data_IF_466853396527
#
_entry.id   IF_466853396527
#
_cell.length_a   1.000
_cell.length_b   1.000
_cell.length_c   1.000
_cell.angle_alpha   90.00
_cell.angle_beta   90.00
_cell.angle_gamma   90.00
#
_symmetry.space_group_name_H-M   'P 1'
#
loop_
_entity.id
_entity.type
_entity.pdbx_description
1 polymer ?
#
# COMPACT_ATOMS: atom_id res chain seq x y z
N UNK A 1 13.36 -46.62 56.40
CA UNK A 1 12.83 -46.08 58.00
C UNK A 1 12.84 -44.26 57.20
N UNK A 2 11.45 -43.90 57.39
CA UNK A 2 11.13 -42.09 57.60
C UNK A 2 12.26 -41.38 57.46
N UNK A 3 12.30 -40.21 55.88
CA UNK A 3 11.45 -39.22 55.93
C UNK A 3 12.15 -37.74 55.23
N UNK A 4 11.39 -36.66 54.77
CA UNK A 4 10.28 -36.53 53.90
C UNK A 4 9.57 -35.40 54.13
N UNK A 5 10.05 -33.93 53.92
CA UNK A 5 8.93 -32.76 54.09
C UNK A 5 9.71 -32.06 53.42
N UNK A 6 9.02 -30.85 52.25
CA UNK A 6 8.02 -30.18 51.64
C UNK A 6 8.52 -28.38 52.82
N UNK A 7 8.18 -27.17 52.06
CA UNK A 7 8.12 -25.89 51.73
C UNK A 7 8.97 -24.89 52.38
N UNK A 8 9.10 -23.43 51.72
CA UNK A 8 8.31 -22.59 51.48
C UNK A 8 8.53 -21.28 50.77
N UNK A 9 7.58 -20.85 49.58
CA UNK A 9 7.23 -19.39 49.43
C UNK A 9 8.13 -18.21 50.15
N UNK A 10 8.44 -16.85 49.04
CA UNK A 10 8.68 -15.45 48.48
C UNK A 10 9.31 -14.52 49.68
N UNK A 11 9.95 -13.56 48.75
CA UNK A 11 9.68 -12.30 48.75
C UNK A 11 10.19 -11.25 49.22
N UNK A 12 10.68 -10.01 48.76
CA UNK A 12 11.51 -8.42 48.32
C UNK A 12 12.38 -8.16 49.04
N UNK A 13 12.90 -7.32 48.28
CA UNK A 13 14.32 -6.41 48.21
C UNK A 13 13.57 -4.98 48.37
N UNK A 14 14.35 -3.99 48.83
CA UNK A 14 13.93 -2.59 48.89
C UNK A 14 14.87 -1.42 48.18
N UNK A 15 14.26 -0.24 48.47
CA UNK A 15 14.74 0.82 47.96
C UNK A 15 14.16 1.69 46.98
N UNK A 16 13.70 3.03 47.60
CA UNK A 16 13.96 4.38 48.25
C UNK A 16 15.12 4.88 47.46
N UNK A 17 14.51 6.42 47.41
CA UNK A 17 15.40 7.08 46.93
C UNK A 17 15.09 8.68 46.18
N UNK A 18 14.09 9.81 46.95
CA UNK A 18 13.65 10.94 46.51
C UNK A 18 14.52 12.13 47.30
N UNK A 19 14.98 13.51 46.72
CA UNK A 19 14.13 14.12 46.80
C UNK A 19 14.47 15.63 46.50
N UNK A 20 13.01 16.44 46.09
CA UNK A 20 13.22 17.62 46.17
C UNK A 20 13.61 18.54 44.05
N UNK A 21 12.71 18.94 43.69
CA UNK A 21 11.83 20.34 44.52
C UNK A 21 11.87 21.51 44.11
N UNK A 22 11.26 22.22 42.56
CA UNK A 22 11.17 23.75 43.36
C UNK A 22 9.56 23.77 42.40
N UNK A 23 8.77 24.72 42.25
CA UNK A 23 7.76 25.66 41.64
C UNK A 23 8.42 27.02 41.51
N UNK A 24 7.87 27.52 40.31
CA UNK A 24 7.05 28.38 39.88
C UNK A 24 6.74 28.91 38.29
N UNK A 25 5.90 29.25 37.91
CA UNK A 25 5.03 29.45 36.50
C UNK A 25 5.48 30.59 35.83
N UNK A 26 5.79 30.49 34.19
CA UNK A 26 5.56 31.23 33.46
C UNK A 26 4.02 31.22 32.13
N UNK A 27 3.51 32.38 32.91
CA UNK A 27 2.27 32.66 31.94
C UNK A 27 3.13 33.31 30.46
N UNK A 28 2.83 32.19 29.38
CA UNK A 28 3.22 32.83 28.05
C UNK A 28 1.80 33.56 27.98
N UNK A 29 1.74 34.80 27.35
CA UNK A 29 0.82 35.52 26.73
C UNK A 29 0.72 35.32 24.90
N UNK A 30 0.10 34.66 24.39
CA UNK A 30 0.15 34.68 23.01
C UNK A 30 -0.56 35.71 22.52
N UNK A 31 0.34 36.65 21.91
CA UNK A 31 -0.55 37.55 20.87
C UNK A 31 -0.46 37.40 19.97
N UNK A 32 -1.85 36.71 19.63
CA UNK A 32 -2.92 36.48 18.11
C UNK A 32 -2.65 38.14 17.13
N UNK A 33 -1.62 38.43 16.49
CA UNK A 33 -1.37 38.97 15.09
C UNK A 33 -2.76 38.57 14.47
N UNK A 34 -3.81 39.88 14.20
CA UNK A 34 -5.08 39.65 13.46
C UNK A 34 -4.79 41.08 12.92
N UNK A 35 -4.94 40.62 11.05
CA UNK A 35 -5.18 41.54 10.27
C UNK A 35 -6.63 41.18 10.10
N UNK A 36 -7.62 42.29 10.13
CA UNK A 36 -8.86 42.42 9.35
C UNK A 36 -8.75 43.64 8.41
N UNK A 37 -9.39 43.28 7.04
CA UNK A 37 -9.96 43.93 5.87
C UNK A 37 -11.61 43.80 6.13
N UNK A 38 -12.06 45.25 5.81
CA UNK A 38 -13.18 44.99 5.10
C UNK A 38 -13.71 44.41 4.15
N UNK A 39 -14.93 43.65 3.80
CA UNK A 39 -15.60 43.73 2.18
C UNK A 39 -17.04 43.44 2.34
N UNK A 40 -17.77 43.97 1.09
CA UNK A 40 -19.32 43.71 1.03
C UNK A 40 -19.82 42.41 1.51
N UNK A 41 -20.20 42.37 2.71
CA UNK A 41 -20.77 40.68 3.29
C UNK A 41 -20.63 40.45 4.77
N UNK A 42 -18.75 40.88 5.03
CA UNK A 42 -18.56 40.45 6.59
C UNK A 42 -17.06 40.76 6.51
N UNK A 43 -16.25 40.41 7.47
CA UNK A 43 -15.09 40.41 7.56
C UNK A 43 -14.29 39.14 7.68
N UNK A 44 -13.18 38.92 7.22
CA UNK A 44 -12.35 37.50 7.06
C UNK A 44 -11.14 38.22 8.37
N UNK A 45 -11.22 37.35 8.80
CA UNK A 45 -10.04 37.11 10.26
C UNK A 45 -8.68 35.88 9.93
N UNK A 46 -7.66 36.48 9.08
CA UNK A 46 -6.87 35.06 9.41
C UNK A 46 -5.88 34.62 11.07
N UNK A 47 -5.96 33.41 11.32
CA UNK A 47 -5.36 33.47 12.49
C UNK A 47 -4.43 32.09 12.45
N UNK A 48 -2.98 32.88 12.53
CA UNK A 48 -1.60 31.81 12.64
C UNK A 48 -1.54 31.29 13.83
N UNK A 49 -1.59 29.99 13.93
CA UNK A 49 -1.66 29.04 15.11
C UNK A 49 0.05 28.71 15.34
N UNK A 50 0.92 28.42 16.73
CA UNK A 50 1.89 28.09 16.38
C UNK A 50 1.82 26.70 17.01
N UNK A 51 2.82 25.99 15.99
CA UNK A 51 2.94 24.25 16.33
C UNK A 51 3.54 23.72 17.93
N UNK A 52 3.24 23.43 18.22
CA UNK A 52 4.55 22.75 19.87
C UNK A 52 4.95 21.85 18.71
N UNK A 53 6.41 21.46 18.75
CA UNK A 53 7.47 20.71 18.53
C UNK A 53 8.05 20.63 20.04
N UNK A 54 8.30 19.29 20.62
CA UNK A 54 9.19 18.77 21.29
C UNK A 54 10.49 18.53 20.87
N UNK A 55 11.59 19.26 21.46
CA UNK A 55 12.74 18.72 20.68
C UNK A 55 13.64 17.87 21.90
N UNK A 56 14.03 16.74 21.09
CA UNK A 56 15.08 15.86 21.72
C UNK A 56 16.36 16.55 21.51
N UNK A 57 17.06 16.56 22.29
CA UNK A 57 18.72 17.82 22.22
C UNK A 57 20.12 16.45 22.18
N UNK A 58 20.29 16.80 20.80
CA UNK A 58 21.77 15.83 19.75
C UNK A 58 22.62 17.25 20.03
N UNK A 59 23.67 16.76 20.84
CA UNK A 59 24.69 18.01 20.81
C UNK A 59 26.02 17.84 19.67
N UNK A 60 26.12 18.99 18.72
CA UNK A 60 27.16 18.64 17.67
C UNK A 60 27.46 19.00 16.30
N UNK A 61 26.13 19.29 16.08
CA UNK A 61 26.07 19.89 14.44
C UNK A 61 25.53 20.90 14.13
N UNK A 62 26.23 22.00 13.22
CA UNK A 62 25.85 23.64 12.44
C UNK A 62 24.23 23.80 11.80
N UNK A 63 23.50 24.44 11.90
CA UNK A 63 22.26 25.12 11.84
C UNK A 63 21.85 24.79 10.63
N UNK A 64 21.09 24.43 10.23
CA UNK A 64 20.30 24.20 8.82
C UNK A 64 18.75 24.76 9.01
N UNK A 65 18.16 25.87 8.36
CA UNK A 65 16.72 25.73 8.64
C UNK A 65 16.13 25.16 8.01
N UNK A 66 15.11 24.41 8.87
CA UNK A 66 13.71 23.58 8.83
C UNK A 66 12.74 24.54 7.59
N UNK A 67 12.15 23.92 6.97
CA UNK A 67 11.29 24.37 5.85
C UNK A 67 9.85 24.65 6.98
N UNK A 68 8.95 25.74 7.17
CA UNK A 68 7.77 25.87 7.91
C UNK A 68 6.79 24.69 7.01
N UNK A 69 6.12 23.71 7.69
CA UNK A 69 5.04 23.10 6.89
C UNK A 69 4.04 24.09 7.47
N UNK A 70 3.07 24.63 6.67
CA UNK A 70 1.84 24.92 6.73
C UNK A 70 0.72 23.94 6.82
N UNK A 71 0.35 24.52 7.84
CA UNK A 71 -1.46 23.64 8.76
C UNK A 71 -2.32 23.73 7.49
N UNK A 72 -3.06 22.84 7.62
CA UNK A 72 -4.36 23.02 7.07
C UNK A 72 -5.47 23.61 7.31
N UNK A 73 -5.95 25.33 6.60
CA UNK A 73 -6.73 25.90 6.61
C UNK A 73 -7.75 25.49 6.92
N UNK A 74 -8.70 25.06 7.78
CA UNK A 74 -10.59 24.87 7.64
C UNK A 74 -11.46 25.87 7.69
N UNK A 75 -12.38 26.09 7.47
CA UNK A 75 -13.43 27.02 6.97
C UNK A 75 -14.37 26.65 8.11
N UNK A 76 -14.73 27.12 9.22
CA UNK A 76 -16.42 27.08 9.80
C UNK A 76 -17.46 27.81 9.85
N UNK A 77 -18.05 27.37 8.83
CA UNK A 77 -19.14 28.58 8.58
C UNK A 77 -19.86 28.12 10.11
N UNK A 78 -20.21 29.17 10.73
CA UNK A 78 -21.36 29.30 11.76
C UNK A 78 -22.91 29.62 11.16
N UNK A 79 -23.52 28.53 10.75
CA UNK A 79 -25.22 28.71 10.50
C UNK A 79 -25.99 27.98 11.64
N UNK A 80 -26.77 28.29 11.91
CA UNK A 80 -27.70 27.54 12.94
C UNK A 80 -28.89 26.66 11.94
N UNK A 81 -28.55 24.94 12.69
CA UNK A 81 -29.60 24.14 12.09
C UNK A 81 -30.67 24.01 12.77
N UNK A 82 -31.33 23.92 11.79
CA UNK A 82 -32.18 22.60 12.13
C UNK A 82 -32.49 21.13 11.07
N UNK A 83 -32.22 20.28 11.37
CA UNK A 83 -32.58 18.62 11.13
C UNK A 83 -32.07 18.75 9.55
N UNK A 84 -32.36 16.52 9.17
CA UNK A 84 -32.87 16.13 8.13
C UNK A 84 -32.58 15.83 6.95
N UNK A 85 -31.29 16.40 6.38
CA UNK A 85 -30.70 14.68 5.14
C UNK A 85 -29.47 14.24 4.67
N UNK A 86 -28.68 13.39 4.45
CA UNK A 86 -27.40 13.39 4.05
C UNK A 86 -26.63 14.23 3.00
N UNK A 87 -25.74 15.36 3.22
CA UNK A 87 -25.28 15.87 2.27
C UNK A 87 -24.21 14.71 1.28
N UNK A 88 -24.03 14.60 0.25
CA UNK A 88 -22.95 13.84 -0.15
C UNK A 88 -21.69 14.60 -0.50
N UNK A 89 -20.34 14.14 -0.20
CA UNK A 89 -19.26 14.36 -0.33
C UNK A 89 -18.86 15.36 -1.21
N UNK A 90 -18.92 16.41 -0.65
CA UNK A 90 -18.20 17.81 -1.24
C UNK A 90 -16.83 17.33 -2.61
N UNK A 91 -17.08 18.02 -3.54
CA UNK A 91 -16.00 17.59 -4.93
C UNK A 91 -14.36 18.47 -4.19
N UNK A 92 -13.44 17.75 -4.17
CA UNK A 92 -12.55 18.62 -3.93
C UNK A 92 -11.80 19.69 -4.83
N UNK A 93 -12.32 20.08 -6.03
CA UNK A 93 -12.67 20.87 -7.10
C UNK A 93 -12.63 22.42 -6.38
N UNK A 94 -13.44 22.25 -5.58
CA UNK A 94 -13.76 23.96 -5.25
C UNK A 94 -12.91 24.56 -4.40
N UNK A 95 -12.27 23.78 -3.85
CA UNK A 95 -10.91 24.76 -3.03
C UNK A 95 -9.55 25.05 -4.16
N UNK A 96 -9.61 24.03 -4.94
CA UNK A 96 -8.78 24.44 -5.82
C UNK A 96 -9.08 25.73 -6.74
N UNK A 97 -10.32 26.07 -7.51
CA UNK A 97 -11.02 26.87 -8.07
C UNK A 97 -10.62 28.37 -7.24
N UNK A 98 -10.91 28.40 -5.84
CA UNK A 98 -10.74 29.42 -5.59
C UNK A 98 -9.34 30.35 -5.14
N UNK A 99 -8.42 29.14 -4.62
CA UNK A 99 -6.62 29.20 -4.94
C UNK A 99 -6.37 30.05 -6.40
N UNK A 100 -6.63 29.60 -7.66
CA UNK A 100 -6.65 29.52 -8.77
C UNK A 100 -7.22 30.89 -9.29
N UNK A 101 -8.70 31.74 -9.01
CA UNK A 101 -9.34 32.96 -8.64
C UNK A 101 -8.31 33.99 -8.39
N UNK A 102 -8.17 33.33 -7.03
CA UNK A 102 -7.64 34.52 -6.56
C UNK A 102 -5.72 35.00 -7.27
N UNK A 103 -5.02 33.87 -7.57
CA UNK A 103 -3.77 33.97 -7.99
C UNK A 103 -3.92 34.13 -9.58
N UNK A 104 -4.68 34.11 -10.23
CA UNK A 104 -5.09 34.89 -11.58
C UNK A 104 -4.87 36.12 -11.55
N UNK A 105 -5.17 37.11 -10.67
CA UNK A 105 -4.61 38.23 -10.25
C UNK A 105 -2.75 38.51 -10.12
N UNK A 106 -2.18 37.66 -9.55
CA UNK A 106 -1.05 37.81 -9.01
C UNK A 106 0.09 38.17 -10.24
N UNK A 107 0.83 39.19 -9.76
CA UNK A 107 2.12 39.89 -10.30
C UNK A 107 3.03 38.72 -10.52
N UNK A 108 3.64 38.84 -11.75
CA UNK A 108 4.78 37.94 -12.27
C UNK A 108 6.05 37.27 -11.01
N UNK A 109 6.14 38.65 -10.39
CA UNK A 109 6.90 38.71 -9.35
C UNK A 109 6.80 37.49 -7.94
N UNK A 110 5.35 37.15 -8.22
CA UNK A 110 4.29 36.41 -6.91
C UNK A 110 4.38 34.78 -7.42
N UNK A 111 4.25 34.84 -8.73
CA UNK A 111 3.94 33.89 -9.36
C UNK A 111 6.08 32.97 -9.48
N UNK A 112 7.11 34.04 -9.66
CA UNK A 112 8.01 33.29 -9.84
C UNK A 112 8.59 33.26 -8.43
N UNK A 113 8.00 33.46 -7.51
CA UNK A 113 8.22 33.04 -6.07
C UNK A 113 7.43 31.93 -5.34
N UNK A 114 6.37 31.42 -5.90
CA UNK A 114 5.05 30.55 -5.84
C UNK A 114 5.92 29.11 -6.33
N UNK A 115 6.37 29.49 -7.72
CA UNK A 115 6.13 28.39 -9.04
C UNK A 115 7.31 27.35 -8.29
N UNK A 116 8.45 27.95 -7.78
CA UNK A 116 9.72 26.71 -7.12
C UNK A 116 9.13 25.91 -6.48
N UNK A 117 8.15 26.20 -5.68
CA UNK A 117 7.68 25.30 -3.96
C UNK A 117 6.73 24.11 -4.37
N UNK A 118 6.49 24.15 -6.17
CA UNK A 118 5.14 23.28 -6.91
C UNK A 118 5.67 22.13 -6.85
N UNK A 119 5.02 21.10 -6.95
CA UNK A 119 5.71 20.00 -7.41
C UNK A 119 5.37 19.68 -9.30
N UNK A 120 5.82 18.60 -9.74
CA UNK A 120 5.73 19.06 -11.03
C UNK A 120 4.37 18.70 -11.91
N UNK A 121 3.21 18.23 -10.87
CA UNK A 121 2.19 17.83 -11.65
C UNK A 121 1.26 19.17 -11.12
N UNK A 122 1.19 20.15 -10.52
CA UNK A 122 0.97 21.20 -10.10
C UNK A 122 1.45 22.27 -11.18
N UNK A 123 2.91 22.26 -11.37
CA UNK A 123 3.74 22.87 -12.04
C UNK A 123 3.06 22.86 -13.71
N UNK A 124 2.99 21.87 -13.92
CA UNK A 124 2.08 21.35 -15.30
C UNK A 124 0.97 21.73 -15.47
N UNK A 125 0.17 21.79 -14.56
CA UNK A 125 -1.09 22.70 -14.36
C UNK A 125 -1.50 24.04 -14.30
N UNK A 126 -0.77 24.72 -13.74
CA UNK A 126 -0.56 25.81 -14.10
C UNK A 126 -0.16 26.17 -15.34
N UNK A 127 0.73 25.85 -16.16
CA UNK A 127 0.79 25.66 -17.50
C UNK A 127 -0.15 25.86 -18.56
N UNK A 128 -1.50 25.62 -18.01
CA UNK A 128 -2.75 25.50 -18.43
C UNK A 128 -3.85 26.30 -17.98
N UNK A 129 -3.40 27.14 -17.19
CA UNK A 129 -3.95 28.45 -16.79
C UNK A 129 -4.24 29.60 -17.60
N UNK A 130 -3.22 30.42 -17.98
CA UNK A 130 -3.16 31.27 -18.90
C UNK A 130 -1.59 31.42 -19.54
N UNK A 131 -1.63 32.59 -20.61
CA UNK A 131 0.15 32.93 -21.04
C UNK A 131 0.99 32.94 -19.95
N UNK A 132 0.58 34.13 -19.21
CA UNK A 132 1.60 34.63 -18.09
C UNK A 132 1.99 33.44 -17.42
N UNK A 133 1.18 32.24 -17.20
CA UNK A 133 1.14 31.26 -16.20
C UNK A 133 2.21 30.27 -16.91
N UNK A 134 1.87 30.24 -18.27
CA UNK A 134 2.87 28.92 -19.12
C UNK A 134 4.08 29.31 -19.48
N UNK A 135 4.09 31.20 -19.54
CA UNK A 135 5.54 31.11 -20.00
C UNK A 135 6.35 31.34 -18.67
N UNK A 136 5.94 31.43 -17.62
CA UNK A 136 6.74 31.46 -16.26
C UNK A 136 6.59 29.75 -15.78
N UNK A 137 5.79 28.66 -16.15
CA UNK A 137 5.60 27.65 -15.79
C UNK A 137 6.30 26.72 -16.75
N UNK A 138 7.02 27.33 -18.09
CA UNK A 138 7.58 26.71 -19.00
C UNK A 138 9.17 26.95 -18.49
N UNK A 139 9.71 27.48 -17.81
CA UNK A 139 10.99 27.57 -17.42
C UNK A 139 11.80 26.76 -17.15
N UNK A 140 12.43 26.27 -17.68
CA UNK A 140 13.72 24.97 -17.27
C UNK A 140 13.90 24.86 -16.60
N UNK A 141 14.44 25.91 -15.73
CA UNK A 141 14.91 26.06 -14.31
C UNK A 141 13.84 25.28 -13.40
N UNK A 142 13.20 25.42 -13.48
CA UNK A 142 11.90 24.38 -12.69
C UNK A 142 11.84 23.42 -12.63
N UNK A 143 11.79 23.07 -14.23
CA UNK A 143 11.95 21.74 -14.19
C UNK A 143 13.07 20.87 -14.21
N UNK A 144 14.29 21.64 -13.98
CA UNK A 144 16.06 21.28 -13.67
C UNK A 144 15.88 20.95 -11.96
N UNK A 145 14.91 22.05 -11.35
CA UNK A 145 14.96 22.13 -9.61
C UNK A 145 14.22 20.69 -9.66
N UNK A 146 13.27 20.42 -10.19
CA UNK A 146 12.17 19.25 -10.09
C UNK A 146 13.06 17.73 -10.39
N UNK A 147 14.22 17.94 -11.61
CA UNK A 147 15.04 16.83 -12.22
C UNK A 147 15.97 16.40 -11.06
N UNK A 148 16.32 17.48 -10.62
CA UNK A 148 17.10 17.62 -9.63
C UNK A 148 17.05 16.59 -8.11
N UNK A 149 15.73 16.75 -7.49
CA UNK A 149 15.17 16.38 -6.58
C UNK A 149 14.81 15.20 -6.94
N UNK A 150 14.58 14.75 -8.09
CA UNK A 150 14.46 12.63 -8.53
C UNK A 150 15.27 11.94 -9.12
N UNK A 151 16.04 12.94 -10.25
CA UNK A 151 17.27 12.03 -11.09
C UNK A 151 18.53 13.05 -11.04
N UNK A 152 19.16 12.79 -9.73
CA UNK A 152 20.33 14.14 -9.69
C UNK A 152 21.12 14.66 -10.60
N UNK A 153 21.79 12.66 -10.84
CA UNK A 153 22.69 12.52 -12.03
C UNK A 153 22.79 13.44 -13.38
N UNK A 154 21.07 13.51 -13.61
CA UNK A 154 21.07 14.47 -14.81
C UNK A 154 21.53 16.04 -14.90
N UNK A 155 21.12 16.29 -13.75
CA UNK A 155 21.54 17.98 -13.70
C UNK A 155 23.00 18.53 -13.54
N UNK A 156 23.58 16.96 -13.18
CA UNK A 156 25.53 17.21 -12.80
C UNK A 156 25.75 17.47 -14.83
N UNK A 157 24.79 17.09 -15.44
CA UNK A 157 25.71 17.31 -17.02
C UNK A 157 24.99 18.71 -17.07
N UNK A 158 26.21 19.43 -17.97
CA UNK A 158 25.71 20.97 -18.72
C UNK A 158 24.71 20.78 -19.54
N UNK A 159 24.52 19.74 -20.12
CA UNK A 159 24.11 19.34 -21.56
C UNK A 159 23.28 18.44 -21.52
N UNK A 160 22.77 17.59 -20.98
CA UNK A 160 22.02 15.90 -21.17
C UNK A 160 21.08 16.08 -22.28
N UNK A 161 21.72 16.22 -23.28
CA UNK A 161 20.85 16.00 -24.46
C UNK A 161 20.25 16.92 -25.16
N UNK A 162 19.68 17.35 -26.52
CA UNK A 162 18.96 18.60 -27.19
C UNK A 162 17.62 18.12 -26.35
N UNK A 163 17.76 17.89 -25.38
CA UNK A 163 16.06 17.76 -24.62
C UNK A 163 16.12 18.64 -23.72
N UNK A 164 14.79 19.75 -23.46
CA UNK A 164 14.91 20.29 -22.37
C UNK A 164 14.49 19.51 -21.08
N UNK A 165 14.35 19.80 -19.40
CA UNK A 165 14.17 19.46 -18.55
C UNK A 165 12.75 19.17 -17.90
N UNK A 166 11.97 20.33 -19.00
CA UNK A 166 10.64 19.67 -19.26
C UNK A 166 10.24 18.83 -20.04
N UNK A 167 10.56 19.00 -21.05
CA UNK A 167 10.99 17.21 -22.25
C UNK A 167 11.32 16.21 -21.52
N UNK A 168 12.34 16.25 -20.90
CA UNK A 168 12.77 15.14 -19.72
C UNK A 168 11.59 14.27 -18.67
N UNK A 169 11.01 15.75 -18.03
CA UNK A 169 10.64 15.24 -16.66
C UNK A 169 9.12 14.58 -17.39
N UNK A 170 8.65 15.37 -18.16
CA UNK A 170 7.27 14.66 -19.17
C UNK A 170 7.17 13.27 -20.16
N UNK A 171 8.52 12.79 -20.30
CA UNK A 171 8.87 11.89 -20.55
C UNK A 171 8.98 10.54 -19.64
N UNK A 172 9.67 11.09 -18.40
CA UNK A 172 10.11 9.89 -17.36
C UNK A 172 9.49 10.19 -16.60
N UNK A 173 8.23 11.04 -16.55
CA UNK A 173 7.19 11.17 -15.03
C UNK A 173 5.72 10.66 -15.85
N UNK A 174 6.19 10.29 -16.91
CA UNK A 174 4.58 9.70 -17.37
C UNK A 174 4.87 7.95 -17.15
N UNK A 175 3.46 8.06 -16.39
CA UNK A 175 3.48 6.41 -15.72
C UNK A 175 3.33 5.59 -17.49
N UNK A 176 4.12 4.49 -17.24
CA UNK A 176 4.23 3.66 -18.11
C UNK A 176 3.20 3.86 -18.92
N UNK A 177 2.71 4.14 -20.09
CA UNK A 177 1.56 3.17 -21.08
C UNK A 177 1.84 1.79 -20.92
N UNK A 178 0.51 1.14 -20.52
CA UNK A 178 0.26 -0.19 -20.48
C UNK A 178 0.37 -0.30 -21.96
N UNK A 179 1.53 -0.63 -22.59
CA UNK A 179 1.52 -1.21 -23.63
C UNK A 179 0.51 -2.39 -23.72
N UNK A 180 -0.44 -2.41 -24.69
CA UNK A 180 -1.19 -3.46 -25.63
C UNK A 180 -0.46 -4.71 -25.70
N UNK A 181 -0.23 -5.20 -24.43
CA UNK A 181 0.49 -6.94 -24.79
C UNK A 181 -0.77 -7.55 -25.26
N UNK A 182 -0.28 -8.55 -26.55
CA UNK A 182 -0.53 -9.39 -27.33
C UNK A 182 -1.49 -10.18 -26.22
N UNK A 183 -3.08 -10.37 -26.64
CA UNK A 183 -3.71 -11.13 -25.74
C UNK A 183 -3.05 -12.76 -25.31
N UNK A 184 -3.42 -12.96 -23.98
CA UNK A 184 -2.41 -14.35 -23.49
C UNK A 184 -2.99 -15.47 -24.61
N UNK A 185 -2.17 -16.23 -24.66
CA UNK A 185 -1.89 -17.72 -25.66
C UNK A 185 -2.87 -18.55 -24.93
N UNK A 186 -3.29 -18.35 -23.72
CA UNK A 186 -3.94 -19.41 -23.06
C UNK A 186 -5.41 -18.85 -22.27
N UNK A 187 -5.80 -19.77 -22.23
CA UNK A 187 -7.47 -19.40 -21.09
C UNK A 187 -7.27 -20.54 -19.95
N UNK A 188 -8.42 -19.69 -19.51
CA UNK A 188 -8.40 -20.33 -18.03
C UNK A 188 -9.34 -21.61 -17.95
N UNK A 189 -10.16 -21.19 -19.19
CA UNK A 189 -11.18 -22.90 -19.58
C UNK A 189 -9.93 -24.16 -19.81
N UNK A 190 -8.73 -23.87 -20.36
CA UNK A 190 -8.08 -24.21 -21.22
C UNK A 190 -6.62 -24.93 -19.49
N UNK A 191 -7.35 -24.71 -18.54
CA UNK A 191 -6.33 -24.72 -17.58
C UNK A 191 -7.11 -25.58 -16.42
N UNK A 192 -5.82 -26.62 -15.94
CA UNK A 192 -6.03 -27.44 -14.77
C UNK A 192 -5.43 -27.41 -13.72
N UNK A 193 -5.46 -27.28 -12.09
CA UNK A 193 -4.30 -26.96 -10.92
C UNK A 193 -4.16 -27.95 -10.16
N UNK A 194 -3.31 -28.56 -10.27
CA UNK A 194 -3.12 -29.74 -9.32
C UNK A 194 -2.67 -29.54 -8.41
N UNK A 195 -2.90 -29.39 -7.08
CA UNK A 195 -3.23 -28.74 -5.53
C UNK A 195 -2.75 -29.96 -5.08
N UNK A 196 -1.90 -30.07 -4.29
CA UNK A 196 -1.67 -31.52 -3.48
C UNK A 196 -0.80 -30.45 -1.65
N UNK A 197 -1.62 -30.50 -0.47
CA UNK A 197 -1.13 -30.27 0.30
C UNK A 197 -1.16 -31.78 1.39
N UNK A 198 0.05 -31.69 2.34
CA UNK A 198 0.76 -32.28 2.37
C UNK A 198 1.36 -31.89 4.04
N UNK A 199 0.86 -33.02 5.08
CA UNK A 199 1.66 -32.63 6.45
C UNK A 199 2.85 -33.74 6.65
N UNK A 200 4.02 -33.46 6.93
CA UNK A 200 4.89 -34.04 6.83
C UNK A 200 4.83 -34.81 5.84
N UNK A 201 4.66 -36.03 5.69
CA UNK A 201 4.39 -37.00 4.45
C UNK A 201 2.83 -37.72 4.48
N UNK A 202 2.00 -37.02 5.51
CA UNK A 202 0.76 -37.21 5.18
C UNK A 202 -0.42 -36.35 4.20
N UNK A 203 -0.68 -36.86 2.86
CA UNK A 203 -1.59 -35.87 1.95
C UNK A 203 -2.83 -35.44 2.71
N UNK A 204 -3.00 -34.51 2.97
CA UNK A 204 -4.22 -33.17 3.70
C UNK A 204 -4.91 -33.35 2.70
N UNK A 205 -4.85 -32.92 1.31
CA UNK A 205 -5.69 -32.21 0.49
C UNK A 205 -4.56 -32.82 -0.62
N UNK A 206 -6.31 -33.30 -2.15
CA UNK A 206 -5.60 -33.13 -3.37
C UNK A 206 -6.43 -33.27 -4.00
N UNK A 207 -6.33 -32.14 -5.27
CA UNK A 207 -7.45 -31.83 -6.08
C UNK A 207 -7.28 -31.48 -7.32
N UNK A 208 -7.89 -31.47 -8.19
CA UNK A 208 -7.29 -31.35 -9.84
C UNK A 208 -9.03 -30.29 -10.13
N UNK A 209 -7.88 -29.22 -9.62
CA UNK A 209 -9.41 -27.44 -9.81
C UNK A 209 -8.91 -27.00 -11.56
N UNK A 210 -10.20 -26.86 -12.00
CA UNK A 210 -10.63 -26.00 -13.64
C UNK A 210 -10.23 -24.64 -12.79
N UNK A 211 -8.91 -24.33 -14.18
CA UNK A 211 -8.49 -22.77 -14.03
C UNK A 211 -10.25 -21.62 -14.18
N UNK A 212 -10.91 -22.35 -14.74
CA UNK A 212 -12.36 -21.53 -14.42
C UNK A 212 -13.12 -21.01 -13.21
N UNK A 213 -12.80 -22.20 -12.52
CA UNK A 213 -13.46 -22.47 -11.10
C UNK A 213 -12.37 -21.30 -10.59
N UNK A 214 -11.23 -21.26 -10.40
CA UNK A 214 -10.24 -20.45 -9.83
C UNK A 214 -10.11 -19.18 -10.44
N UNK A 215 -10.96 -18.15 -11.40
CA UNK A 215 -10.88 -17.76 -12.15
C UNK A 215 -12.27 -17.07 -11.61
N UNK A 216 -12.99 -17.97 -11.67
CA UNK A 216 -14.51 -17.56 -10.83
C UNK A 216 -14.53 -17.03 -9.74
N UNK A 217 -13.68 -17.51 -8.69
CA UNK A 217 -13.56 -17.65 -7.49
C UNK A 217 -14.98 -18.43 -6.51
N UNK A 218 -14.53 -17.65 -5.32
CA UNK A 218 -15.96 -18.02 -4.22
C UNK A 218 -16.22 -16.69 -3.45
N UNK A 219 -17.55 -16.52 -3.06
CA UNK A 219 -17.82 -16.03 -2.30
C UNK A 219 -17.98 -16.42 -0.75
N UNK A 220 -16.85 -15.86 0.18
CA UNK A 220 -17.10 -16.23 1.50
C UNK A 220 -18.27 -16.80 2.21
N UNK A 221 -18.48 -18.04 2.93
CA UNK A 221 -19.43 -18.28 3.64
C UNK A 221 -20.15 -17.35 4.52
N UNK A 222 -21.21 -17.05 4.64
CA UNK A 222 -22.25 -16.17 5.04
C UNK A 222 -21.85 -16.35 6.85
N UNK A 223 -21.48 -17.43 7.19
CA UNK A 223 -21.20 -17.55 8.25
C UNK A 223 -19.89 -18.64 8.88
N UNK A 224 -19.20 -17.99 10.29
CA UNK A 224 -17.89 -18.47 10.35
C UNK A 224 -16.73 -17.70 10.02
N UNK A 225 -16.68 -17.12 8.88
CA UNK A 225 -16.33 -16.39 8.87
C UNK A 225 -15.38 -15.00 9.00
N UNK A 226 -14.38 -14.65 9.49
CA UNK A 226 -14.47 -13.54 10.29
C UNK A 226 -14.20 -12.32 9.20
N UNK A 227 -14.65 -11.24 9.90
CA UNK A 227 -15.01 -10.11 8.88
C UNK A 227 -13.76 -9.12 8.52
N UNK A 228 -12.36 -9.59 9.11
CA UNK A 228 -11.35 -9.06 8.53
C UNK A 228 -11.15 -10.05 7.06
N UNK A 229 -10.98 -11.31 7.32
CA UNK A 229 -10.64 -11.81 6.58
C UNK A 229 -11.99 -11.67 5.33
N UNK A 230 -13.01 -12.03 5.66
CA UNK A 230 -14.24 -10.98 4.29
C UNK A 230 -13.94 -9.83 3.36
N UNK A 231 -13.32 -8.91 4.11
CA UNK A 231 -12.83 -7.82 3.54
C UNK A 231 -11.64 -7.87 2.72
N UNK A 232 -10.57 -8.71 3.01
CA UNK A 232 -9.67 -9.02 2.56
C UNK A 232 -10.30 -9.93 0.94
N UNK A 233 -11.41 -10.61 1.43
CA UNK A 233 -11.76 -11.46 -0.19
C UNK A 233 -12.30 -10.57 -0.63
N UNK A 234 -12.85 -9.60 -0.44
CA UNK A 234 -13.77 -8.43 -1.30
C UNK A 234 -12.66 -7.45 -1.41
N UNK A 235 -11.83 -7.33 -1.33
CA UNK A 235 -10.66 -6.50 -1.79
C UNK A 235 -10.61 -6.40 -3.11
N UNK A 236 -10.28 -5.14 -4.12
CA UNK A 236 -9.87 -5.10 -5.12
C UNK A 236 -8.70 -5.84 -6.28
N UNK A 237 -7.86 -6.56 -5.49
CA UNK A 237 -6.57 -6.97 -6.31
C UNK A 237 -7.06 -8.34 -6.48
N UNK A 238 -6.83 -8.86 -7.47
CA UNK A 238 -7.00 -9.78 -8.02
C UNK A 238 -6.23 -11.16 -7.69
N UNK A 239 -7.07 -12.21 -7.66
CA UNK A 239 -6.78 -13.24 -6.96
C UNK A 239 -7.36 -14.63 -7.38
N UNK A 240 -7.21 -15.33 -7.23
CA UNK A 240 -7.57 -16.88 -7.93
C UNK A 240 -8.10 -17.67 -6.26
N UNK A 241 -9.61 -17.99 -6.01
CA UNK A 241 -9.54 -18.30 -4.92
C UNK A 241 -10.73 -19.59 -5.36
N UNK A 242 -11.13 -20.52 -4.15
CA UNK A 242 -11.98 -21.83 -4.71
C UNK A 242 -12.32 -22.20 -3.13
N UNK A 243 -13.32 -22.49 -2.97
CA UNK A 243 -13.82 -23.37 -1.57
C UNK A 243 -13.19 -24.95 -1.27
N UNK A 244 -12.95 -25.30 -0.95
CA UNK A 244 -12.43 -26.57 -0.24
C UNK A 244 -13.39 -27.49 0.49
N UNK A 245 -14.29 -28.62 -0.29
CA UNK A 245 -14.88 -29.39 0.04
C UNK A 245 -14.73 -30.87 -0.11
N UNK A 246 -14.68 -31.98 1.03
CA UNK A 246 -14.94 -31.85 2.53
C UNK A 246 -13.35 -30.63 3.00
N UNK A 247 -14.31 -30.01 3.81
CA UNK A 247 -13.03 -29.05 4.76
C UNK A 247 -12.18 -30.06 5.32
N UNK A 248 -10.70 -29.58 5.42
CA UNK A 248 -9.94 -30.26 6.14
C UNK A 248 -8.98 -29.63 7.52
N UNK A 249 -8.17 -30.41 8.16
CA UNK A 249 -7.98 -28.88 9.82
C UNK A 249 -6.45 -29.37 9.43
N UNK A 250 -5.71 -28.05 9.28
CA UNK A 250 -3.83 -28.56 9.70
C UNK A 250 -4.29 -28.38 11.37
N UNK A 251 -3.03 -29.13 11.80
CA UNK A 251 -2.19 -28.42 13.11
C UNK A 251 -1.99 -27.26 13.50
N UNK A 252 -2.16 -26.30 14.84
CA UNK A 252 -1.72 -25.00 15.11
C UNK A 252 -0.49 -25.27 15.88
N UNK A 253 0.19 -26.01 15.72
CA UNK A 253 1.25 -25.90 16.80
C UNK A 253 2.51 -25.89 15.85
N UNK A 254 4.01 -25.12 16.19
CA UNK A 254 4.96 -24.86 15.52
C UNK A 254 5.53 -26.12 14.82
N UNK A 255 5.64 -27.28 15.32
CA UNK A 255 6.50 -28.05 14.91
C UNK A 255 5.83 -29.46 13.80
N UNK A 256 4.97 -28.73 12.96
CA UNK A 256 4.33 -29.61 12.01
C UNK A 256 4.44 -29.10 10.53
N UNK A 257 5.60 -29.72 9.71
CA UNK A 257 5.39 -29.15 8.17
C UNK A 257 4.85 -29.32 7.42
N UNK A 258 3.60 -28.51 7.57
CA UNK A 258 2.63 -27.98 6.27
C UNK A 258 3.36 -27.65 4.98
N UNK A 259 2.95 -28.63 3.96
CA UNK A 259 3.58 -28.05 2.71
C UNK A 259 2.46 -28.20 1.66
N UNK A 260 2.88 -27.70 0.52
CA UNK A 260 1.94 -27.19 -0.85
C UNK A 260 2.84 -27.67 -1.53
N UNK A 261 2.39 -28.61 -3.05
CA UNK A 261 2.64 -28.44 -4.26
C UNK A 261 1.42 -28.34 -5.36
N UNK A 262 1.80 -27.22 -6.50
CA UNK A 262 1.01 -27.26 -7.58
C UNK A 262 1.65 -27.03 -8.61
N UNK A 263 1.25 -27.79 -9.12
CA UNK A 263 1.71 -27.61 -11.30
C UNK A 263 0.16 -27.30 -11.80
N UNK A 264 0.55 -26.90 -13.32
CA UNK A 264 -0.70 -26.51 -13.88
C UNK A 264 -0.67 -26.85 -15.19
N UNK A 265 -1.83 -27.82 -15.81
CA UNK A 265 -2.06 -28.60 -16.85
C UNK A 265 -2.63 -27.27 -17.81
N UNK A 266 -2.02 -27.84 -19.18
CA UNK A 266 -3.04 -27.26 -20.44
C UNK A 266 -3.50 -28.34 -21.06
N UNK A 267 -4.98 -28.62 -21.32
CA UNK A 267 -5.81 -29.13 -22.13
C UNK A 267 -5.35 -29.27 -23.60
N UNK A 268 -5.31 -27.75 -24.20
CA UNK A 268 -5.05 -27.75 -25.03
C UNK A 268 -3.69 -28.24 -26.26
N UNK A 269 -3.48 -28.60 -25.14
CA UNK A 269 -1.50 -28.90 -25.96
C UNK A 269 -1.03 -30.23 -24.91
N UNK A 270 -1.69 -30.50 -23.62
CA UNK A 270 -1.16 -31.66 -22.90
C UNK A 270 0.03 -31.40 -22.26
N UNK A 271 0.67 -30.00 -22.13
CA UNK A 271 1.31 -29.62 -21.15
C UNK A 271 1.41 -29.60 -19.76
N UNK A 272 2.36 -29.28 -18.96
CA UNK A 272 2.36 -29.58 -17.96
C UNK A 272 3.74 -28.14 -17.30
N UNK A 273 3.11 -27.37 -16.32
CA UNK A 273 4.34 -26.60 -15.73
C UNK A 273 3.93 -26.20 -14.54
N UNK A 274 5.20 -26.37 -13.64
CA UNK A 274 5.53 -26.37 -12.41
C UNK A 274 5.30 -24.79 -11.97
N UNK A 275 4.35 -24.44 -10.93
CA UNK A 275 4.09 -23.15 -10.07
C UNK A 275 4.86 -22.78 -8.79
N UNK A 276 4.34 -24.20 -7.93
CA UNK A 276 5.26 -24.45 -6.32
C UNK A 276 5.45 -25.69 -6.10
N UNK A 277 6.69 -25.88 -5.83
CA UNK A 277 7.43 -26.98 -5.08
C UNK A 277 7.48 -27.51 -3.87
N UNK A 278 6.82 -28.15 -2.97
CA UNK A 278 6.67 -28.30 -1.73
C UNK A 278 6.91 -27.28 -0.80
N UNK A 279 6.34 -26.15 -1.31
CA UNK A 279 6.40 -24.93 -0.39
C UNK A 279 6.07 -25.26 1.11
N UNK A 280 6.66 -24.42 1.84
CA UNK A 280 6.39 -24.65 3.16
C UNK A 280 5.12 -23.63 3.52
N UNK A 281 4.18 -24.04 4.57
CA UNK A 281 2.99 -22.87 4.92
C UNK A 281 4.09 -22.40 6.51
N UNK A 282 5.00 -21.05 6.10
CA UNK A 282 6.10 -21.10 7.09
C UNK A 282 5.52 -19.93 8.18
N UNK A 283 4.88 -19.32 7.37
CA UNK A 283 3.93 -17.74 8.10
C UNK A 283 2.21 -18.24 8.16
N UNK A 284 2.30 -18.12 9.06
CA UNK A 284 0.82 -18.51 10.14
C UNK A 284 0.41 -17.54 10.93
N UNK A 285 -0.69 -16.54 9.78
CA UNK A 285 -1.58 -15.09 10.70
C UNK A 285 -2.41 -15.68 11.15
N UNK A 286 -2.60 -15.76 12.29
CA UNK A 286 -4.06 -16.02 13.18
C UNK A 286 -4.68 -14.54 13.12
N UNK A 287 -4.70 -13.79 13.34
CA UNK A 287 -4.80 -12.71 13.05
C UNK A 287 -5.83 -12.21 11.76
N UNK A 288 -5.27 -12.79 10.36
CA UNK A 288 -5.76 -12.76 9.33
C UNK A 288 -6.61 -13.85 9.06
N UNK A 289 -6.46 -14.79 9.66
CA UNK A 289 -6.92 -15.91 9.80
C UNK A 289 -6.11 -16.80 8.00
N UNK A 290 -5.14 -16.48 8.01
CA UNK A 290 -4.35 -17.40 6.97
C UNK A 290 -3.52 -17.91 7.53
N UNK A 291 -3.07 -19.47 6.64
CA UNK A 291 -1.82 -19.73 6.57
C UNK A 291 -0.96 -18.92 4.75
N UNK A 292 0.52 -18.74 4.80
CA UNK A 292 0.82 -18.19 3.21
C UNK A 292 1.89 -19.64 2.83
N UNK A 293 2.66 -19.68 2.02
CA UNK A 293 3.54 -20.21 1.45
C UNK A 293 3.60 -19.70 -0.09
N UNK A 294 4.69 -19.61 -0.62
CA UNK A 294 5.02 -19.15 -1.69
C UNK A 294 6.38 -19.96 -2.25
N UNK A 295 6.31 -20.09 -3.65
CA UNK A 295 7.56 -20.96 -4.54
C UNK A 295 8.19 -19.41 -5.53
N UNK A 296 9.02 -19.12 -5.83
CA UNK A 296 9.73 -18.82 -7.53
C UNK A 296 9.26 -19.87 -8.36
N UNK A 297 8.18 -18.78 -9.78
CA UNK A 297 7.96 -19.61 -10.74
C UNK A 297 9.26 -19.97 -11.34
N UNK A 298 8.82 -20.95 -12.11
CA UNK A 298 9.46 -22.08 -13.33
C UNK A 298 9.77 -21.43 -14.25
N UNK A 299 10.10 -20.10 -14.93
CA UNK A 299 10.00 -19.52 -16.20
C UNK A 299 11.21 -20.45 -16.89
N UNK A 300 9.96 -20.60 -18.92
CA UNK A 300 10.57 -20.81 -19.72
C UNK A 300 12.25 -20.18 -19.73
N UNK A 301 13.25 -21.31 -20.42
CA UNK A 301 14.19 -20.29 -20.85
C UNK A 301 14.04 -19.41 -22.30
N UNK A 302 12.83 -19.34 -22.72
CA UNK A 302 12.54 -18.34 -23.55
C UNK A 302 12.87 -17.08 -22.89
N UNK A 303 12.55 -16.56 -21.64
CA UNK A 303 12.67 -15.36 -21.10
C UNK A 303 13.40 -15.24 -20.28
N UNK A 304 14.93 -15.15 -20.43
CA UNK A 304 15.94 -15.43 -19.29
C UNK A 304 16.80 -14.28 -18.51
N UNK A 305 15.70 -13.24 -18.51
CA UNK A 305 15.69 -12.01 -17.77
C UNK A 305 14.47 -11.57 -17.08
N UNK A 306 13.19 -12.73 -17.22
CA UNK A 306 12.35 -13.00 -15.54
C UNK A 306 12.65 -14.08 -14.78
N UNK A 307 12.82 -13.22 -13.54
CA UNK A 307 13.75 -14.27 -12.36
C UNK A 307 12.85 -13.64 -11.25
N UNK A 308 13.22 -14.21 -10.21
CA UNK A 308 12.48 -13.94 -8.91
C UNK A 308 10.77 -13.36 -8.49
N UNK A 309 9.79 -14.03 -9.45
CA UNK A 309 8.58 -13.99 -9.68
C UNK A 309 8.08 -14.91 -8.53
N UNK A 310 7.24 -14.59 -7.49
CA UNK A 310 6.39 -15.44 -6.72
C UNK A 310 5.32 -15.78 -6.91
N UNK A 311 4.95 -17.23 -7.21
CA UNK A 311 3.41 -17.37 -6.55
C UNK A 311 3.14 -17.60 -5.23
N UNK A 312 1.93 -16.70 -4.92
CA UNK A 312 1.47 -16.71 -4.02
C UNK A 312 0.37 -18.19 -3.33
N UNK A 313 0.09 -18.40 -2.30
CA UNK A 313 -0.82 -19.74 -2.14
C UNK A 313 -1.13 -19.50 -0.26
N UNK A 314 -2.16 -19.63 -0.36
CA UNK A 314 -2.82 -19.47 1.06
C UNK A 314 -3.96 -20.22 0.98
N UNK A 315 -4.01 -20.59 2.60
CA UNK A 315 -5.30 -21.70 3.51
C UNK A 315 -5.93 -20.54 3.60
N UNK A 316 -6.92 -20.91 4.09
CA UNK A 316 -8.07 -19.79 4.69
C UNK A 316 -8.62 -20.32 5.77
N UNK A 317 -8.64 -19.26 6.52
CA UNK A 317 -9.14 -20.58 7.85
C UNK A 317 -10.72 -20.43 8.82
N UNK A 318 -11.39 -20.92 9.35
CA UNK A 318 -12.62 -20.58 9.84
C UNK A 318 -12.27 -20.16 11.29
N UNK A 319 -13.51 -19.12 11.32
CA UNK A 319 -13.30 -18.14 13.04
C UNK A 319 -14.00 -19.83 13.70
N UNK A 320 -12.54 -20.79 14.49
CA UNK A 320 -13.46 -21.94 15.44
C UNK A 320 -12.49 -21.60 16.78
N UNK A 321 -13.05 -22.02 17.80
CA UNK A 321 -13.14 -21.59 19.28
C UNK A 321 -11.87 -22.78 19.80
N UNK A 322 -11.16 -23.92 18.41
CA UNK A 322 -10.10 -24.90 18.93
C UNK A 322 -8.86 -24.59 18.30
N UNK A 323 -8.34 -23.43 19.20
CA UNK A 323 -6.63 -23.35 19.27
C UNK A 323 -5.49 -23.96 18.94
N UNK A 324 -5.79 -25.51 18.45
CA UNK A 324 -4.94 -26.39 18.31
C UNK A 324 -5.00 -26.60 16.82
N UNK A 325 -6.28 -26.71 16.38
CA UNK A 325 -6.57 -27.01 14.82
C UNK A 325 -6.98 -25.78 14.03
N UNK A 326 -6.91 -25.51 13.20
CA UNK A 326 -7.04 -24.82 11.66
C UNK A 326 -7.73 -25.48 10.87
N UNK A 327 -9.49 -25.12 10.84
CA UNK A 327 -10.24 -25.90 9.79
C UNK A 327 -10.49 -24.67 8.60
N UNK A 328 -10.04 -25.57 7.45
CA UNK A 328 -9.49 -24.54 6.37
C UNK A 328 -10.58 -24.66 5.39
N UNK A 329 -11.43 -23.05 5.16
CA UNK A 329 -12.47 -23.56 3.96
C UNK A 329 -12.20 -23.27 2.53
N UNK A 330 -10.85 -22.89 2.76
CA UNK A 330 -10.94 -22.20 0.95
C UNK A 330 -9.34 -21.87 0.65
N UNK A 331 -8.66 -22.21 -0.18
CA UNK A 331 -7.63 -21.76 -0.90
C UNK A 331 -7.69 -20.37 -1.76
N UNK A 332 -6.70 -19.43 -1.35
CA UNK A 332 -6.38 -18.52 -2.04
C UNK A 332 -5.01 -18.57 -3.11
N UNK A 333 -5.12 -18.38 -4.77
CA UNK A 333 -3.85 -18.02 -5.10
C UNK A 333 -3.73 -16.64 -5.79
N UNK A 334 -2.46 -15.96 -5.30
CA UNK A 334 -2.27 -15.03 -6.56
C UNK A 334 -0.55 -14.55 -6.76
N UNK A 335 -0.58 -13.62 -7.37
CA UNK A 335 1.09 -12.89 -8.29
C UNK A 335 0.62 -11.59 -7.76
N UNK A 336 0.29 -11.08 -6.79
CA UNK A 336 0.39 -9.55 -6.39
C UNK A 336 1.31 -8.96 -6.16
N UNK A 337 3.00 -9.57 -6.58
CA UNK A 337 4.13 -8.49 -6.45
C UNK A 337 4.02 -8.23 -7.97
N UNK A 338 3.84 -9.06 -9.30
CA UNK A 338 3.67 -8.94 -10.38
C UNK A 338 2.63 -8.85 -11.31
N UNK A 339 1.09 -9.19 -11.16
CA UNK A 339 -0.05 -9.13 -11.50
C UNK A 339 -1.14 -9.31 -10.82
N UNK A 340 -2.30 -8.21 -11.24
CA UNK A 340 -3.12 -7.26 -10.53
C UNK A 340 -4.50 -7.31 -11.26
N UNK A 341 -4.37 -8.44 -12.59
CA UNK A 341 -5.64 -9.19 -13.62
C UNK A 341 -5.61 -10.21 -14.19
N UNK A 342 -6.47 -10.73 -15.01
CA UNK A 342 -6.45 -11.84 -15.05
C UNK A 342 -5.61 -11.98 -16.43
N UNK A 343 -5.83 -10.92 -17.42
CA UNK A 343 -4.42 -10.72 -18.75
C UNK A 343 -3.17 -11.20 -17.87
N UNK A 344 -2.60 -10.29 -16.72
CA UNK A 344 -1.46 -10.28 -16.29
C UNK A 344 -1.13 -11.68 -15.72
N UNK A 345 -2.12 -11.99 -15.21
CA UNK A 345 -2.03 -13.65 -14.57
C UNK A 345 -1.94 -14.62 -15.30
N UNK A 346 -2.91 -14.69 -16.89
CA UNK A 346 -2.76 -15.69 -17.37
C UNK A 346 -1.36 -14.96 -19.02
N UNK A 347 -0.98 -14.21 -18.86
CA UNK A 347 0.67 -13.21 -19.56
C UNK A 347 1.30 -14.48 -18.70
N UNK A 348 1.72 -14.13 -17.53
CA UNK A 348 2.48 -14.98 -16.23
C UNK A 348 3.03 -16.53 -16.43
N UNK A 349 1.44 -17.22 -16.65
CA UNK A 349 1.34 -18.76 -16.85
C UNK A 349 1.67 -19.06 -18.24
N UNK A 350 1.46 -18.18 -19.34
CA UNK A 350 2.04 -18.34 -20.45
C UNK A 350 3.65 -18.63 -20.59
N UNK A 351 4.26 -17.85 -19.60
CA UNK A 351 5.93 -17.52 -19.63
C UNK A 351 6.59 -18.64 -18.76
N UNK A 352 5.84 -19.61 -18.06
CA UNK A 352 6.31 -20.91 -17.09
C UNK A 352 6.71 -22.07 -18.43
N UNK A 353 7.90 -22.71 -17.62
CA UNK A 353 8.94 -23.96 -18.34
C UNK A 353 7.83 -24.97 -18.47
N UNK A 354 6.75 -24.75 -19.77
CA UNK A 354 5.79 -25.92 -19.85
C UNK A 354 6.25 -27.57 -20.92
N UNK A 355 6.67 -28.15 -19.89
CA UNK A 355 6.93 -29.54 -20.89
C UNK A 355 5.95 -29.89 -21.77
#
# INVERSE_FOLDING_TARGET
MKRGTLKKDEARVYGSGMPFGIENPLKSKSSIASLKAPWAGGTVSLHLLPSTCLLSKVPGSDLVPSPLILGRASLATRHHQPHLSPVTPYPRRHASIFYVQFLAMASEEVLKAVFPFLDGVDLASCMAVDKQWKDIASDDFLWKCLCAKRWPSICKQPNPSTLTYYKFYKTFHKRQHRRTLLPPRISFDDLEFFIDIWAENTLLFSEVVPGSVLQAGFKAPASGVCDMLKFQLEGSEYKMTFPVEPRFTIPSGQNQNVSVSVMVGRKDSNKVARVINKSMFDYIDRSSYRALAFDYLDISPGYPFLSGIRAWISLLFMEDRNEDLMDVFGIQMDFCDVANSKEEVLWLLDMLDWK
#
